data_IF_447250495046
#
_entry.id   IF_447250495046
#
_cell.length_a   1.000
_cell.length_b   1.000
_cell.length_c   1.000
_cell.angle_alpha   90.00
_cell.angle_beta   90.00
_cell.angle_gamma   90.00
#
_symmetry.space_group_name_H-M   'P 1'
#
loop_
_entity.id
_entity.type
_entity.pdbx_description
1 polymer ?
#
# COMPACT_ATOMS: atom_id res chain seq x y z
N UNK A 1 18.72 -5.76 1.41
CA UNK A 1 20.06 -4.73 1.43
C UNK A 1 19.33 -2.99 1.77
N UNK A 2 19.29 -2.69 2.85
CA UNK A 2 19.04 -1.16 2.97
C UNK A 2 19.72 0.13 2.42
N UNK A 3 18.78 0.79 2.31
CA UNK A 3 19.19 1.69 1.49
C UNK A 3 18.94 3.16 1.56
N UNK A 4 19.76 4.33 1.68
CA UNK A 4 19.75 5.64 2.17
C UNK A 4 18.41 6.36 1.24
N UNK A 5 17.06 6.37 1.81
CA UNK A 5 16.45 7.09 1.67
C UNK A 5 15.91 8.93 1.89
N UNK A 6 16.09 9.80 0.98
CA UNK A 6 16.36 11.03 1.13
C UNK A 6 14.80 11.23 1.05
N UNK A 7 13.94 12.44 2.06
CA UNK A 7 13.01 13.02 1.85
C UNK A 7 12.86 14.40 2.85
N UNK A 8 11.89 15.17 2.05
CA UNK A 8 11.59 16.75 2.32
C UNK A 8 10.33 16.78 3.11
N UNK A 9 10.11 16.74 4.32
CA UNK A 9 8.77 16.65 4.73
C UNK A 9 7.95 17.82 3.41
N UNK A 10 6.73 17.40 3.57
CA UNK A 10 6.14 18.59 3.05
C UNK A 10 5.19 19.88 3.89
N UNK A 11 4.90 19.52 5.29
CA UNK A 11 5.10 20.61 6.00
C UNK A 11 6.12 21.66 6.16
N UNK A 12 7.09 21.23 6.65
CA UNK A 12 8.14 22.32 7.15
C UNK A 12 9.53 22.14 6.12
N UNK A 13 9.32 21.53 5.46
CA UNK A 13 10.84 21.42 4.72
C UNK A 13 11.87 20.66 5.02
N UNK A 14 11.92 20.09 6.31
CA UNK A 14 13.17 19.49 6.81
C UNK A 14 13.59 18.06 6.33
N UNK A 15 14.72 17.84 5.77
CA UNK A 15 15.17 16.61 5.22
C UNK A 15 15.10 15.91 6.04
N UNK A 16 14.62 14.61 6.06
CA UNK A 16 14.28 13.53 6.01
C UNK A 16 15.33 12.31 5.73
N UNK A 17 16.32 11.33 6.71
CA UNK A 17 17.11 10.66 6.01
C UNK A 17 17.24 8.98 6.80
N UNK A 18 16.52 8.16 5.93
CA UNK A 18 16.40 6.89 6.41
C UNK A 18 17.29 6.07 5.68
N UNK A 19 17.85 4.87 6.50
CA UNK A 19 17.90 3.86 6.16
C UNK A 19 16.29 2.73 5.70
N UNK A 20 16.48 2.49 4.69
CA UNK A 20 14.92 1.50 4.50
C UNK A 20 15.31 0.07 3.78
N UNK A 21 14.91 -0.86 4.05
CA UNK A 21 14.65 -2.00 2.80
C UNK A 21 13.98 -1.71 1.62
N UNK A 22 14.39 -1.91 0.21
CA UNK A 22 14.01 -2.00 -0.68
C UNK A 22 14.15 -2.87 -1.47
N UNK A 23 13.14 -3.84 -0.91
CA UNK A 23 12.60 -5.41 -1.86
C UNK A 23 12.50 -5.08 -3.47
N UNK A 24 12.86 -5.79 -4.60
CA UNK A 24 12.27 -5.49 -6.27
C UNK A 24 10.55 -5.99 -5.62
N UNK A 25 10.16 -5.08 -6.97
CA UNK A 25 8.54 -5.32 -6.92
C UNK A 25 8.91 -7.03 -7.90
N UNK A 26 7.42 -7.37 -7.30
CA UNK A 26 6.26 -6.72 -6.55
C UNK A 26 6.52 -6.86 -5.47
N UNK A 27 7.50 -6.86 -4.36
CA UNK A 27 7.06 -6.64 -3.07
C UNK A 27 7.44 -5.42 -2.58
N UNK A 28 7.28 -4.97 -1.42
CA UNK A 28 7.31 -4.11 -1.00
C UNK A 28 7.78 -3.65 0.57
N UNK A 29 8.22 -2.63 0.86
CA UNK A 29 8.55 -1.87 2.27
C UNK A 29 7.72 -1.00 2.68
N UNK A 30 6.56 -0.81 3.54
CA UNK A 30 5.73 0.06 4.43
C UNK A 30 5.65 0.02 5.42
N UNK A 31 6.51 1.71 6.05
CA UNK A 31 6.80 2.45 6.88
C UNK A 31 6.44 3.59 7.39
N UNK A 32 6.52 4.01 8.64
CA UNK A 32 5.95 5.35 8.92
C UNK A 32 7.59 6.23 9.30
N UNK A 33 7.30 7.14 8.18
CA UNK A 33 8.47 8.77 8.61
C UNK A 33 8.07 9.44 9.43
N UNK A 34 8.42 9.66 10.40
CA UNK A 34 8.33 11.00 11.47
C UNK A 34 9.62 12.22 11.13
N UNK A 35 8.99 12.96 10.74
CA UNK A 35 9.54 14.24 10.88
C UNK A 35 10.62 14.81 12.06
N UNK A 36 11.57 14.86 11.97
CA UNK A 36 12.63 15.26 12.92
C UNK A 36 12.49 16.58 13.72
N UNK A 37 12.26 17.65 12.61
CA UNK A 37 11.84 19.02 13.08
C UNK A 37 10.33 19.05 13.01
N UNK A 38 9.49 18.94 12.80
CA UNK A 38 7.92 19.18 13.33
C UNK A 38 7.37 17.97 14.01
N UNK A 39 8.01 16.63 13.62
CA UNK A 39 6.94 15.68 14.15
C UNK A 39 5.87 15.35 13.67
N UNK A 40 5.47 15.55 12.59
CA UNK A 40 4.14 15.44 11.31
C UNK A 40 4.55 13.83 10.62
N UNK A 41 3.89 13.14 10.59
CA UNK A 41 3.92 11.97 10.03
C UNK A 41 3.36 10.89 8.58
N UNK A 42 4.37 10.57 8.01
CA UNK A 42 3.99 10.44 6.60
C UNK A 42 4.22 9.13 6.56
N UNK A 43 3.05 8.64 5.77
CA UNK A 43 3.28 6.86 5.56
C UNK A 43 4.22 6.63 4.20
N UNK A 44 4.86 5.66 3.69
CA UNK A 44 5.75 5.75 2.89
C UNK A 44 5.91 4.10 2.79
N UNK A 45 5.78 4.41 1.35
CA UNK A 45 6.07 2.66 0.24
C UNK A 45 6.86 2.78 -0.75
N UNK A 46 7.79 1.95 -0.50
CA UNK A 46 9.26 1.73 -1.06
C UNK A 46 9.20 0.56 -2.02
N UNK A 47 10.04 0.60 -3.11
CA UNK A 47 10.28 -0.83 -3.88
C UNK A 47 11.17 -0.13 -4.82
N UNK A 48 11.84 -1.33 -5.28
CA UNK A 48 12.72 -1.77 -6.15
C UNK A 48 12.38 -1.74 -8.05
N UNK A 49 12.69 -1.14 -8.36
CA UNK A 49 12.44 -1.34 -10.32
C UNK A 49 13.74 -2.92 -10.78
N UNK A 50 12.94 -3.76 -10.67
CA UNK A 50 13.77 -5.23 -10.70
C UNK A 50 14.89 -5.09 -12.27
N UNK A 51 14.31 -4.51 -13.03
CA UNK A 51 15.48 -3.99 -14.23
C UNK A 51 16.61 -3.28 -14.28
N UNK A 52 16.34 -2.43 -13.15
CA UNK A 52 17.48 -1.21 -13.07
C UNK A 52 17.44 -0.84 -11.89
N UNK A 53 17.40 -1.48 -10.61
CA UNK A 53 17.10 -1.28 -9.34
C UNK A 53 17.35 0.00 -9.05
N UNK A 54 16.57 1.12 -9.72
CA UNK A 54 16.36 2.33 -9.27
C UNK A 54 14.61 2.20 -8.09
N UNK A 55 14.60 2.63 -7.25
CA UNK A 55 13.99 2.84 -6.08
C UNK A 55 12.69 3.78 -6.99
N UNK A 56 11.41 3.41 -6.54
CA UNK A 56 10.00 3.88 -6.78
C UNK A 56 9.49 3.83 -5.39
N UNK A 57 8.46 4.97 -5.16
CA UNK A 57 8.30 5.65 -4.21
C UNK A 57 6.62 6.27 -4.01
N UNK A 58 5.72 6.17 -2.86
CA UNK A 58 4.61 6.41 -2.79
C UNK A 58 4.70 7.02 -1.42
N UNK A 59 4.37 8.51 -1.38
CA UNK A 59 4.18 9.20 -0.16
C UNK A 59 2.81 9.25 0.17
N UNK A 60 1.95 9.01 1.14
CA UNK A 60 0.49 9.36 1.37
C UNK A 60 0.53 10.08 2.83
N UNK A 61 -0.38 10.90 2.96
CA UNK A 61 -1.04 10.92 4.45
C UNK A 61 -1.94 10.12 5.15
N UNK A 62 -2.58 8.86 4.26
CA UNK A 62 -3.40 7.95 4.46
C UNK A 62 -2.79 6.77 4.24
N UNK A 63 -2.13 5.53 5.26
CA UNK A 63 -1.55 4.64 4.54
C UNK A 63 -2.57 3.75 3.51
N UNK A 64 -1.80 3.82 2.28
CA UNK A 64 -2.49 3.17 1.58
C UNK A 64 -2.95 1.70 1.60
N UNK A 65 -2.17 0.39 2.10
CA UNK A 65 -2.16 -0.17 2.74
C UNK A 65 -3.39 -0.77 3.78
N UNK A 66 -3.47 0.24 4.51
CA UNK A 66 -4.35 0.75 5.77
C UNK A 66 -5.76 1.02 4.81
N UNK A 67 -5.73 1.82 3.87
CA UNK A 67 -6.82 2.37 3.09
C UNK A 67 -7.24 0.84 2.17
N UNK A 68 -6.63 0.15 1.65
CA UNK A 68 -6.77 -0.98 0.84
C UNK A 68 -7.84 -2.22 1.92
N UNK A 69 -6.80 -2.45 3.42
CA UNK A 69 -7.55 -2.79 4.06
C UNK A 69 -9.06 -2.57 4.58
N UNK A 70 -9.18 -1.47 4.91
CA UNK A 70 -10.65 -0.76 4.95
C UNK A 70 -11.29 -0.98 4.68
N UNK A 71 -11.14 -0.08 3.04
CA UNK A 71 -12.05 -0.41 2.53
C UNK A 71 -12.34 -1.90 1.99
N UNK A 72 -11.73 -2.42 1.88
CA UNK A 72 -12.10 -4.91 1.97
C UNK A 72 -13.15 -4.83 3.24
N UNK A 73 -12.64 -4.78 4.40
CA UNK A 73 -13.43 -4.72 5.24
C UNK A 73 -15.05 -4.57 5.55
N UNK A 74 -14.83 -2.70 5.20
CA UNK A 74 -16.41 -2.09 4.57
C UNK A 74 -17.21 -2.97 3.71
N UNK A 75 -16.23 -3.14 2.42
CA UNK A 75 -16.65 -3.65 1.09
C UNK A 75 -17.30 -5.47 2.22
N UNK A 76 -16.79 -6.03 2.55
CA UNK A 76 -16.95 -7.60 2.92
C UNK A 76 -18.15 -6.96 4.16
N UNK A 77 -18.34 -6.13 5.20
CA UNK A 77 -19.08 -5.91 6.30
C UNK A 77 -20.84 -5.83 5.13
N UNK A 78 -20.68 -5.07 4.24
CA UNK A 78 -21.56 -4.12 3.68
C UNK A 78 -22.51 -4.93 2.92
N UNK A 79 -21.33 -6.42 2.28
CA UNK A 79 -22.08 -7.37 1.38
C UNK A 79 -22.69 -8.38 1.91
N UNK A 80 -21.90 -8.64 3.07
CA UNK A 80 -22.67 -9.75 4.47
C UNK A 80 -24.22 -9.31 4.71
N UNK A 81 -24.50 -8.06 5.25
CA UNK A 81 -26.08 -7.66 5.11
C UNK A 81 -26.89 -8.02 3.88
N UNK A 82 -26.15 -8.12 2.45
CA UNK A 82 -27.21 -8.48 1.26
C UNK A 82 -26.92 -9.67 1.04
N UNK A 83 -25.88 -10.53 1.55
CA UNK A 83 -26.31 -11.73 1.88
C UNK A 83 -26.89 -12.51 2.89
N UNK A 84 -26.88 -12.39 3.81
CA UNK A 84 -27.78 -12.73 5.02
C UNK A 84 -29.27 -12.53 4.58
N UNK A 85 -29.41 -11.06 4.01
CA UNK A 85 -31.12 -11.46 3.13
C UNK A 85 -30.95 -12.16 1.96
N UNK A 86 -30.35 -12.06 1.65
CA UNK A 86 -30.00 -13.14 -0.05
C UNK A 86 -30.42 -14.93 0.69
N UNK A 87 -29.62 -15.12 1.97
CA UNK A 87 -29.91 -16.60 2.29
C UNK A 87 -31.33 -16.93 2.98
N UNK A 88 -31.61 -15.73 3.42
CA UNK A 88 -33.30 -15.62 4.13
C UNK A 88 -34.02 -16.03 2.64
N UNK A 89 -33.68 -15.50 1.70
CA UNK A 89 -34.58 -16.33 0.45
C UNK A 89 -33.90 -17.39 -0.28
N UNK A 90 -33.51 -18.04 -0.16
CA UNK A 90 -33.12 -19.51 -0.24
C UNK A 90 -31.67 -19.58 -1.35
N UNK A 91 -31.25 -17.88 -1.36
CA UNK A 91 -30.22 -18.08 -2.68
C UNK A 91 -29.02 -17.99 -1.87
N UNK A 92 -27.52 -18.75 -2.54
CA UNK A 92 -26.82 -18.88 -2.17
C UNK A 92 -25.79 -17.96 -3.21
N UNK A 93 -25.14 -16.58 -2.34
CA UNK A 93 -24.20 -15.98 -3.03
C UNK A 93 -22.53 -16.25 -2.55
N UNK A 94 -22.06 -16.27 -4.17
CA UNK A 94 -20.74 -16.23 -3.60
C UNK A 94 -20.14 -14.99 -4.11
N UNK A 95 -19.42 -14.95 -3.45
CA UNK A 95 -18.68 -13.09 -3.73
C UNK A 95 -16.74 -14.06 -4.02
N UNK A 96 -16.34 -13.31 -5.39
CA UNK A 96 -15.39 -13.92 -5.50
C UNK A 96 -14.32 -12.02 -5.14
N UNK A 97 -13.80 -12.14 -3.97
CA UNK A 97 -13.50 -11.18 -3.42
C UNK A 97 -11.32 -11.35 -3.54
N UNK A 98 -10.64 -10.35 -4.96
CA UNK A 98 -9.33 -10.67 -4.71
C UNK A 98 -8.64 -10.74 -3.77
N UNK A 99 -7.57 -11.35 -3.59
CA UNK A 99 -6.77 -11.55 -2.59
C UNK A 99 -5.32 -10.64 -2.61
N UNK A 100 -5.44 -9.89 -3.87
CA UNK A 100 -4.34 -8.92 -3.62
C UNK A 100 -4.56 -7.81 -4.82
N UNK A 101 -4.39 -6.54 -4.20
CA UNK A 101 -4.15 -4.80 -4.61
C UNK A 101 -3.09 -4.70 -5.57
N UNK A 102 -3.00 -4.60 -6.78
CA UNK A 102 -1.36 -4.39 -7.31
C UNK A 102 -1.93 -2.95 -7.69
N UNK A 103 -0.59 -1.93 -7.29
CA UNK A 103 -0.13 -0.50 -7.75
C UNK A 103 0.75 -0.68 -8.47
N UNK A 104 0.36 -0.28 -10.06
CA UNK A 104 0.65 0.08 -11.09
C UNK A 104 2.13 1.28 -10.67
N UNK A 105 3.09 1.10 -11.86
CA UNK A 105 4.02 2.70 -11.87
C UNK A 105 4.89 2.05 -12.76
N UNK A 106 5.18 3.30 -13.20
CA UNK A 106 6.11 3.65 -14.41
C UNK A 106 7.56 3.71 -13.65
N UNK A 107 8.60 3.26 -13.63
CA UNK A 107 10.05 3.22 -13.47
C UNK A 107 10.26 4.25 -14.16
N UNK A 108 11.64 5.73 -13.81
CA UNK A 108 11.98 6.16 -14.65
C UNK A 108 12.90 5.92 -15.47
N UNK A 109 12.98 4.56 -15.56
CA UNK A 109 13.85 3.92 -16.73
C UNK A 109 12.82 3.21 -17.90
N UNK A 110 11.52 3.63 -17.75
CA UNK A 110 10.44 3.18 -18.36
C UNK A 110 10.06 1.67 -18.40
N UNK A 111 10.38 1.00 -17.54
CA UNK A 111 10.01 -0.04 -17.03
C UNK A 111 8.54 -0.22 -16.52
N UNK A 112 7.70 -0.64 -16.73
CA UNK A 112 6.13 -0.86 -15.92
C UNK A 112 6.49 -2.00 -15.04
N UNK A 113 6.08 -1.72 -13.48
CA UNK A 113 6.04 -1.96 -12.43
C UNK A 113 4.90 -2.38 -11.99
N UNK A 114 4.54 -3.45 -11.17
CA UNK A 114 3.26 -3.48 -10.18
C UNK A 114 3.74 -4.02 -8.73
N UNK A 115 3.61 -3.18 -7.70
CA UNK A 115 3.72 -3.54 -6.28
C UNK A 115 2.49 -4.36 -6.07
N UNK A 116 2.46 -5.72 -5.22
CA UNK A 116 1.02 -6.64 -4.77
C UNK A 116 1.02 -6.44 -3.47
N UNK A 117 0.36 -5.78 -3.11
CA UNK A 117 -0.61 -5.62 -1.91
C UNK A 117 -1.52 -6.78 -1.19
N UNK A 118 -1.29 -7.71 0.03
CA UNK A 118 -2.30 -8.65 -0.21
C UNK A 118 -3.27 -7.34 0.46
N UNK A 119 -4.48 -8.34 0.51
CA UNK A 119 -5.58 -8.02 1.16
C UNK A 119 -5.78 -8.71 2.32
N UNK A 120 -6.29 -8.44 3.28
CA UNK A 120 -6.43 -9.36 4.38
C UNK A 120 -7.49 -10.23 4.25
N UNK A 121 -7.30 -11.49 4.57
CA UNK A 121 -8.77 -12.08 4.80
C UNK A 121 -9.54 -12.07 5.96
N UNK A 122 -10.89 -12.28 5.74
CA UNK A 122 -11.86 -11.49 6.68
C UNK A 122 -12.22 -13.10 7.37
N UNK A 123 -11.27 -13.83 8.29
CA UNK A 123 -11.61 -15.02 8.84
C UNK A 123 -12.28 -13.88 10.15
#
# INVERSE_FOLDING_TARGET
MDQEFSYFCYRCGGENRLNLPMPNAPEYNHTNLTCTNCGDRTHILVSHCPSCSRYVYWINDMSIPDLVGGLARYMVHSMQALIDKAAMQGASISIDTPDIYPINATCPCGEKLSVEISIPDLD
#
